data_IF_287790798692
#
_entry.id   IF_287790798692
#
_cell.length_a   1.000
_cell.length_b   1.000
_cell.length_c   1.000
_cell.angle_alpha   90.00
_cell.angle_beta   90.00
_cell.angle_gamma   90.00
#
_symmetry.space_group_name_H-M   'P 1'
#
loop_
_entity.id
_entity.type
_entity.pdbx_description
1 polymer ?
#
# COMPACT_ATOMS: atom_id res chain seq x y z
N UNK A 1 10.20 -4.51 9.94
CA UNK A 1 9.87 -3.98 11.01
C UNK A 1 10.11 -5.34 12.24
N UNK A 2 10.08 -5.42 13.89
CA UNK A 2 10.35 -6.08 14.63
C UNK A 2 8.59 -7.17 14.58
N UNK A 3 8.73 -7.91 14.09
CA UNK A 3 7.21 -8.79 14.73
C UNK A 3 6.16 -8.64 15.64
N UNK A 4 7.83 -8.81 17.17
CA UNK A 4 6.86 -9.17 18.22
C UNK A 4 6.53 -7.63 18.87
N UNK A 5 6.85 -6.43 18.19
CA UNK A 5 6.66 -5.46 18.68
C UNK A 5 5.57 -4.48 17.42
N UNK A 6 5.00 -5.24 16.19
CA UNK A 6 4.25 -4.66 15.45
C UNK A 6 3.08 -5.08 15.38
N UNK A 7 2.13 -3.78 15.64
CA UNK A 7 0.61 -4.35 15.28
C UNK A 7 0.52 -4.83 13.82
N UNK A 8 -0.42 -6.06 14.17
CA UNK A 8 -0.77 -6.88 12.68
C UNK A 8 -1.22 -6.05 11.38
N UNK A 9 -2.08 -5.13 11.84
CA UNK A 9 -2.42 -4.34 10.84
C UNK A 9 -1.60 -3.32 10.44
N UNK A 10 -1.15 -2.67 11.38
CA UNK A 10 0.02 -2.07 10.29
C UNK A 10 1.37 -2.72 9.84
N UNK A 11 1.49 -3.88 10.51
CA UNK A 11 2.40 -4.92 9.48
C UNK A 11 1.92 -4.93 8.05
N UNK A 12 0.53 -5.15 8.38
CA UNK A 12 -0.10 -5.53 6.81
C UNK A 12 0.63 -4.53 5.76
N UNK A 13 0.06 -3.71 6.69
CA UNK A 13 -0.03 -2.23 5.36
C UNK A 13 1.20 -2.15 4.80
N UNK A 14 2.23 -2.71 5.23
CA UNK A 14 3.87 -2.27 4.69
C UNK A 14 4.61 -3.60 4.84
N UNK A 15 3.86 -4.81 4.22
CA UNK A 15 3.97 -6.04 3.87
C UNK A 15 4.81 -5.90 2.34
N UNK A 16 5.69 -6.89 2.31
CA UNK A 16 5.91 -7.03 0.68
C UNK A 16 4.26 -7.49 -0.22
N UNK A 17 3.27 -8.46 0.04
CA UNK A 17 2.06 -8.56 -0.43
C UNK A 17 1.33 -7.78 -1.06
N UNK A 18 1.40 -7.13 0.46
CA UNK A 18 0.21 -5.69 0.12
C UNK A 18 1.30 -4.82 -0.76
N UNK A 19 2.51 -4.72 -0.90
CA UNK A 19 2.92 -3.40 -1.93
C UNK A 19 2.93 -3.66 -3.16
N UNK A 20 3.03 -4.93 -3.56
CA UNK A 20 2.49 -5.87 -4.91
C UNK A 20 1.55 -5.70 -5.51
N UNK A 21 0.51 -5.95 -4.41
CA UNK A 21 -0.68 -5.85 -4.82
C UNK A 21 -0.89 -4.32 -4.83
N UNK A 22 -0.52 -3.62 -4.54
CA UNK A 22 -0.77 -2.30 -4.76
C UNK A 22 0.01 -2.00 -6.36
N UNK A 23 0.83 -1.82 -6.56
CA UNK A 23 1.77 -1.66 -7.81
C UNK A 23 0.79 -2.50 -8.48
N UNK A 24 0.16 -3.97 -8.63
CA UNK A 24 -0.35 -4.39 -9.63
C UNK A 24 -2.04 -3.53 -9.81
N UNK A 25 -2.45 -3.11 -9.00
CA UNK A 25 -3.63 -1.88 -9.07
C UNK A 25 -3.07 -1.01 -9.56
N UNK A 26 -2.31 -0.14 -9.70
CA UNK A 26 -1.66 1.20 -9.92
C UNK A 26 -2.02 0.76 -11.73
N UNK A 27 -0.50 -0.17 -12.13
CA UNK A 27 -0.65 -0.62 -13.48
C UNK A 27 -1.94 -1.06 -14.44
N UNK A 28 -2.84 -1.00 -13.43
CA UNK A 28 -3.88 -1.99 -14.14
C UNK A 28 -4.34 -0.41 -14.77
N UNK A 29 -4.92 0.25 -13.45
CA UNK A 29 -5.50 1.54 -13.40
C UNK A 29 -5.25 2.63 -14.47
N UNK A 30 -3.44 2.11 -14.52
CA UNK A 30 -2.94 3.15 -15.82
C UNK A 30 -3.16 2.71 -16.83
N UNK A 31 -3.38 1.27 -17.37
CA UNK A 31 -3.52 0.53 -18.45
C UNK A 31 -5.81 0.90 -19.04
N UNK A 32 -6.28 0.72 -17.93
CA UNK A 32 -7.28 1.41 -18.07
C UNK A 32 -7.77 3.38 -18.23
N UNK A 33 -6.89 4.11 -17.95
CA UNK A 33 -7.25 5.50 -17.77
C UNK A 33 -6.59 5.56 -19.27
N UNK A 34 -5.35 5.09 -19.94
CA UNK A 34 -5.11 5.29 -20.90
C UNK A 34 -5.71 4.79 -22.55
N UNK A 35 -6.57 3.48 -21.56
CA UNK A 35 -7.86 3.24 -22.88
C UNK A 35 -8.72 4.20 -23.00
N UNK A 36 -9.64 4.45 -21.52
CA UNK A 36 -10.46 5.74 -21.64
C UNK A 36 -9.55 6.86 -22.43
N UNK A 37 -8.22 7.59 -22.50
CA UNK A 37 -7.75 8.53 -23.08
C UNK A 37 -8.02 8.18 -24.91
N UNK A 38 -7.84 6.86 -24.93
CA UNK A 38 -7.67 6.44 -26.72
C UNK A 38 -6.45 6.81 -27.25
N UNK A 39 -5.32 7.74 -26.84
CA UNK A 39 -4.15 8.28 -27.18
C UNK A 39 -3.45 7.30 -27.51
N UNK A 40 -3.00 6.21 -27.19
CA UNK A 40 -1.60 5.30 -27.15
C UNK A 40 -2.50 4.20 -28.00
N UNK A 41 -3.40 3.67 -28.70
CA UNK A 41 -3.78 2.62 -28.86
C UNK A 41 -4.25 0.95 -28.45
N UNK A 42 -4.22 1.83 -26.90
CA UNK A 42 -5.15 0.00 -25.94
C UNK A 42 -6.39 0.44 -26.35
N UNK A 43 -7.26 -0.42 -26.20
CA UNK A 43 -8.48 -1.02 -26.40
C UNK A 43 -9.03 -1.42 -25.23
N UNK A 44 -10.37 -0.76 -24.82
CA UNK A 44 -11.06 -1.11 -23.45
C UNK A 44 -10.86 -2.91 -23.42
N UNK A 45 -11.04 -3.56 -24.49
CA UNK A 45 -10.94 -4.81 -24.33
C UNK A 45 -9.38 -5.82 -23.71
N UNK A 46 -8.60 -5.14 -24.06
CA UNK A 46 -7.17 -5.01 -23.53
C UNK A 46 -7.36 -4.53 -22.25
N UNK A 47 -7.77 -3.52 -21.93
CA UNK A 47 -7.42 -3.48 -20.38
C UNK A 47 -8.57 -3.82 -19.93
N UNK A 48 -9.16 -4.67 -19.92
CA UNK A 48 -10.07 -5.48 -19.68
C UNK A 48 -9.65 -6.91 -19.48
N UNK A 49 -8.94 -7.37 -20.01
CA UNK A 49 -8.31 -8.27 -20.15
C UNK A 49 -6.96 -8.48 -18.88
N UNK A 50 -6.13 -7.17 -19.22
CA UNK A 50 -5.49 -6.89 -18.33
C UNK A 50 -5.92 -6.85 -16.82
N UNK A 51 -6.29 -6.49 -16.51
CA UNK A 51 -7.77 -6.43 -15.18
C UNK A 51 -7.86 -7.98 -14.94
N UNK A 52 -8.71 -8.49 -15.22
CA UNK A 52 -8.68 -9.95 -14.87
C UNK A 52 -7.91 -10.82 -15.10
N UNK A 53 -6.83 -10.73 -15.71
CA UNK A 53 -5.57 -12.15 -16.02
C UNK A 53 -4.61 -11.50 -15.18
N UNK A 54 -4.45 -10.04 -14.51
CA UNK A 54 -3.09 -9.52 -13.96
C UNK A 54 -3.26 -10.00 -12.57
N UNK A 55 -1.54 -10.93 -12.24
CA UNK A 55 -1.86 -11.79 -10.84
C UNK A 55 -0.06 -11.54 -10.81
N UNK A 56 0.74 -11.99 -9.34
CA UNK A 56 1.99 -12.04 -9.27
C UNK A 56 2.05 -13.46 -8.29
N UNK A 57 3.04 -13.87 -8.18
CA UNK A 57 3.33 -14.87 -7.21
C UNK A 57 4.99 -14.07 -6.64
N UNK A 58 4.58 -14.09 -5.25
CA UNK A 58 6.03 -13.34 -4.42
C UNK A 58 7.07 -14.00 -5.00
N UNK A 59 7.11 -15.21 -4.43
CA UNK A 59 8.11 -16.12 -4.50
C UNK A 59 8.91 -16.00 -5.76
N UNK A 60 8.07 -15.80 -7.01
CA UNK A 60 8.43 -15.89 -8.69
C UNK A 60 9.00 -14.59 -8.99
N UNK A 61 8.58 -13.20 -8.21
CA UNK A 61 9.59 -12.09 -8.42
C UNK A 61 10.77 -12.13 -7.42
N UNK A 62 10.71 -12.83 -6.24
CA UNK A 62 12.28 -12.94 -5.56
C UNK A 62 13.14 -13.65 -6.61
N UNK A 63 12.91 -14.87 -7.23
CA UNK A 63 13.53 -15.61 -8.28
C UNK A 63 14.11 -14.62 -9.15
N UNK A 64 13.27 -13.88 -10.17
CA UNK A 64 13.17 -13.20 -11.04
C UNK A 64 13.99 -11.82 -10.89
N UNK A 65 14.55 -11.51 -9.47
CA UNK A 65 15.08 -10.07 -8.99
C UNK A 65 16.59 -11.04 -9.10
N UNK A 66 16.89 -11.57 -8.23
CA UNK A 66 18.22 -12.46 -8.27
C UNK A 66 18.75 -12.31 -9.44
N UNK A 67 18.16 -12.41 -10.77
CA UNK A 67 18.89 -12.56 -12.30
C UNK A 67 18.54 -10.80 -12.69
N UNK A 68 17.97 -10.13 -12.43
CA UNK A 68 16.91 -8.53 -13.10
C UNK A 68 17.97 -7.83 -11.35
N UNK A 69 18.36 -7.52 -10.88
CA UNK A 69 18.68 -6.88 -9.90
C UNK A 69 18.40 -5.63 -10.04
N UNK A 70 16.72 -5.80 -10.07
CA UNK A 70 15.73 -4.23 -9.73
C UNK A 70 14.51 -4.55 -9.65
N UNK A 71 14.27 -4.40 -8.48
CA UNK A 71 12.46 -4.83 -7.86
C UNK A 71 11.59 -4.62 -8.82
N UNK A 72 10.84 -3.79 -9.32
CA UNK A 72 10.04 -3.29 -10.49
C UNK A 72 10.26 -4.36 -11.25
N UNK A 73 11.25 -4.35 -12.32
CA UNK A 73 11.23 -5.41 -13.36
C UNK A 73 11.26 -6.64 -13.20
N UNK A 74 11.50 -6.70 -11.86
CA UNK A 74 11.28 -8.09 -11.64
C UNK A 74 9.56 -8.63 -11.45
N UNK A 75 9.11 -7.68 -10.44
CA UNK A 75 7.73 -7.64 -10.30
C UNK A 75 6.42 -7.92 -11.43
N UNK A 76 7.03 -6.58 -12.84
CA UNK A 76 6.45 -6.37 -13.81
C UNK A 76 6.74 -7.54 -14.82
N UNK A 77 7.79 -8.16 -14.71
CA UNK A 77 7.86 -9.60 -15.79
C UNK A 77 7.05 -10.62 -15.05
N UNK A 78 7.04 -10.92 -13.74
CA UNK A 78 5.91 -11.89 -13.58
C UNK A 78 4.55 -11.35 -13.79
N UNK A 79 4.46 -10.69 -13.63
CA UNK A 79 3.21 -9.62 -13.91
C UNK A 79 2.63 -10.11 -15.13
N UNK A 80 3.57 -9.68 -16.04
CA UNK A 80 3.43 -10.25 -17.61
C UNK A 80 3.14 -11.46 -17.91
N UNK A 81 3.57 -11.80 -17.06
CA UNK A 81 4.03 -13.87 -17.39
C UNK A 81 2.19 -14.27 -17.28
N UNK A 82 1.94 -13.85 -16.18
CA UNK A 82 0.23 -13.80 -15.95
C UNK A 82 -0.53 -13.18 -16.64
N UNK A 83 -0.46 -11.95 -17.38
CA UNK A 83 -0.91 -11.71 -18.49
C UNK A 83 -0.87 -12.27 -19.77
N UNK A 84 -0.10 -12.67 -20.05
CA UNK A 84 0.05 -13.49 -21.07
C UNK A 84 0.05 -14.85 -21.73
N UNK A 85 -0.59 -15.42 -20.05
CA UNK A 85 -0.59 -17.10 -20.19
C UNK A 85 -1.71 -17.48 -21.07
N UNK A 86 -2.74 -17.12 -21.57
CA UNK A 86 -3.73 -17.36 -22.35
C UNK A 86 -4.01 -17.18 -23.18
N UNK A 87 -2.97 -15.84 -23.79
CA UNK A 87 -2.50 -15.44 -25.05
C UNK A 87 -2.75 -16.58 -26.10
N UNK A 88 -3.15 -16.93 -27.32
CA UNK A 88 -3.11 -17.67 -28.58
C UNK A 88 -1.30 -17.31 -28.81
N UNK A 89 -0.55 -18.09 -29.58
CA UNK A 89 0.42 -18.03 -29.90
C UNK A 89 0.27 -17.28 -31.20
N UNK A 90 0.96 -16.33 -31.10
CA UNK A 90 1.33 -15.23 -32.64
C UNK A 90 0.23 -13.63 -32.14
N UNK A 91 -0.54 -14.07 -31.23
CA UNK A 91 -1.50 -12.89 -31.10
C UNK A 91 -0.26 -11.73 -29.97
N UNK A 92 -1.12 -10.73 -30.38
CA UNK A 92 -0.54 -9.16 -29.61
C UNK A 92 -0.44 -9.02 -28.27
N UNK A 93 0.41 -9.44 -27.79
CA UNK A 93 0.38 -9.53 -26.34
C UNK A 93 -0.76 -8.04 -25.44
N UNK A 94 -1.03 -8.56 -25.04
CA UNK A 94 -1.72 -6.81 -23.75
C UNK A 94 -0.61 -6.75 -22.75
N UNK A 95 -0.21 -7.64 -22.43
CA UNK A 95 1.08 -7.07 -21.32
C UNK A 95 1.65 -6.14 -21.96
N UNK A 96 1.86 -5.53 -23.36
CA UNK A 96 2.76 -4.54 -23.77
C UNK A 96 2.48 -3.13 -23.61
N UNK A 97 1.44 -3.18 -22.94
CA UNK A 97 0.89 -1.79 -21.93
C UNK A 97 1.12 -1.22 -20.88
N UNK A 98 1.15 -2.54 -19.88
CA UNK A 98 2.17 -2.66 -18.96
C UNK A 98 3.17 -2.01 -18.56
N UNK A 99 3.25 -0.58 -17.45
CA UNK A 99 4.68 0.41 -17.47
C UNK A 99 4.86 1.04 -18.60
N UNK A 100 3.50 1.43 -19.89
CA UNK A 100 3.74 1.90 -20.39
C UNK A 100 3.64 3.39 -20.46
N UNK A 101 4.85 4.35 -20.23
CA UNK A 101 5.02 5.90 -19.91
C UNK A 101 5.34 5.96 -18.67
N UNK A 102 5.29 5.25 -17.78
CA UNK A 102 5.70 5.19 -16.84
C UNK A 102 7.42 5.22 -16.45
N UNK A 103 8.05 5.18 -15.22
CA UNK A 103 9.09 4.85 -14.49
C UNK A 103 8.63 4.20 -13.00
N UNK A 104 9.90 3.35 -12.81
CA UNK A 104 9.69 2.67 -11.39
C UNK A 104 9.35 3.79 -10.56
N UNK A 105 9.71 5.44 -10.40
CA UNK A 105 9.37 6.44 -9.14
C UNK A 105 7.46 6.50 -9.54
N UNK A 106 6.74 6.38 -10.86
CA UNK A 106 5.98 6.32 -10.66
C UNK A 106 4.91 5.73 -9.94
N UNK A 107 5.34 4.26 -9.71
CA UNK A 107 4.55 3.56 -9.61
C UNK A 107 5.14 3.52 -7.81
N UNK A 108 6.43 3.34 -7.47
CA UNK A 108 6.65 3.01 -6.16
C UNK A 108 6.33 4.38 -5.11
N UNK A 109 6.60 5.36 -5.50
CA UNK A 109 6.37 6.52 -4.82
C UNK A 109 4.53 6.77 -4.87
N UNK A 110 4.02 6.74 -5.75
CA UNK A 110 2.40 6.15 -5.22
C UNK A 110 1.96 5.66 -4.56
N UNK A 111 2.64 4.19 -4.64
CA UNK A 111 1.91 3.07 -3.53
C UNK A 111 2.78 3.42 -2.54
N UNK A 112 3.57 3.87 -1.98
CA UNK A 112 3.93 4.43 -0.88
C UNK A 112 3.10 5.52 -0.59
N UNK A 113 2.56 6.39 -0.36
CA UNK A 113 1.95 7.15 -0.69
C UNK A 113 0.32 6.70 -0.31
N UNK A 114 -0.19 5.61 -0.94
CA UNK A 114 -1.46 5.17 -0.24
C UNK A 114 -1.36 4.43 0.87
N UNK A 115 -0.10 3.78 0.64
CA UNK A 115 0.35 2.43 1.97
C UNK A 115 0.33 3.64 3.11
N UNK A 116 0.68 4.97 3.11
CA UNK A 116 0.76 5.85 4.01
C UNK A 116 -0.24 5.99 4.21
N UNK A 117 -1.03 6.49 3.13
CA UNK A 117 -2.72 7.15 3.74
C UNK A 117 -3.43 6.03 4.68
N UNK A 118 -3.35 4.60 4.31
CA UNK A 118 -3.45 3.48 5.04
C UNK A 118 -3.12 3.36 6.19
N UNK A 119 -2.35 3.51 6.60
CA UNK A 119 -1.18 3.91 7.65
C UNK A 119 -1.70 5.23 8.58
N UNK A 120 -2.06 6.35 8.11
CA UNK A 120 -2.60 7.59 8.94
C UNK A 120 -4.11 6.97 9.23
N UNK A 121 -4.89 6.30 8.14
CA UNK A 121 -6.19 6.42 8.99
C UNK A 121 -6.53 5.23 10.03
N UNK A 122 -5.39 4.02 10.57
CA UNK A 122 -5.04 3.24 11.18
C UNK A 122 -4.52 4.40 12.98
N UNK A 123 -4.10 5.19 12.41
CA UNK A 123 -3.27 6.22 13.46
C UNK A 123 -4.56 7.29 13.72
N UNK A 124 -5.26 7.44 12.92
CA UNK A 124 -6.73 8.75 13.24
C UNK A 124 -7.79 7.55 14.01
N UNK A 125 -8.15 6.91 13.88
CA UNK A 125 -8.74 6.23 14.73
C UNK A 125 -8.39 5.56 16.16
N UNK A 126 -6.53 5.31 16.22
CA UNK A 126 -6.37 5.28 17.70
C UNK A 126 -6.37 6.79 18.52
N UNK A 127 -6.06 7.67 17.75
CA UNK A 127 -5.78 9.05 18.23
C UNK A 127 -7.35 9.67 18.61
N UNK A 128 -8.58 8.88 18.16
CA UNK A 128 -9.95 9.03 18.29
C UNK A 128 -10.03 8.64 19.42
N UNK A 129 -9.87 7.02 19.63
CA UNK A 129 -10.01 6.31 20.62
C UNK A 129 -9.67 6.55 21.81
N UNK A 130 -8.28 7.05 21.92
CA UNK A 130 -7.69 7.65 22.81
C UNK A 130 -8.16 8.97 23.70
N UNK A 131 -8.59 9.90 22.72
CA UNK A 131 -9.18 11.16 23.10
C UNK A 131 -10.41 10.86 23.82
N UNK A 132 -11.62 9.79 23.80
CA UNK A 132 -12.45 9.26 23.82
C UNK A 132 -12.48 8.66 25.62
N UNK A 133 -11.22 7.75 25.60
CA UNK A 133 -10.83 7.53 26.95
C UNK A 133 -10.09 8.61 27.58
N UNK A 134 -9.54 9.62 27.25
CA UNK A 134 -9.28 10.35 28.44
C UNK A 134 -10.18 11.35 29.04
N UNK A 135 -11.20 11.59 27.80
CA UNK A 135 -12.06 12.59 28.28
C UNK A 135 -13.22 11.92 29.45
N UNK A 136 -13.45 10.45 29.19
CA UNK A 136 -13.96 9.39 30.33
C UNK A 136 -13.04 9.39 31.23
N UNK A 137 -11.96 9.16 31.29
CA UNK A 137 -11.17 9.32 32.81
C UNK A 137 -10.76 10.89 33.38
N UNK A 138 -10.90 12.02 32.46
CA UNK A 138 -10.62 13.32 32.98
C UNK A 138 -12.40 13.98 33.96
N UNK A 139 -13.57 13.50 33.11
CA UNK A 139 -14.49 13.32 34.13
C UNK A 139 -14.91 12.25 35.31
N UNK A 140 -14.51 10.96 35.30
CA UNK A 140 -14.38 9.89 36.23
C UNK A 140 -13.59 10.87 37.80
N UNK A 141 -12.21 10.89 37.35
CA UNK A 141 -10.80 11.64 37.95
C UNK A 141 -11.19 12.97 38.74
N UNK A 142 -11.76 13.70 38.13
CA UNK A 142 -12.02 15.08 38.05
C UNK A 142 -11.97 15.98 39.65
N UNK A 143 -12.49 14.81 40.96
CA UNK A 143 -12.15 15.32 42.16
C UNK A 143 -10.98 14.61 42.82
N UNK A 144 -10.47 14.02 41.91
CA UNK A 144 -9.48 12.88 42.86
C UNK A 144 -8.37 13.73 43.19
N UNK A 145 -7.82 13.98 44.63
CA UNK A 145 -7.13 14.78 44.90
C UNK A 145 -5.91 14.06 44.37
N UNK A 146 -5.20 15.04 44.08
CA UNK A 146 -3.46 14.51 43.83
C UNK A 146 -2.29 15.22 44.15
N UNK A 147 -0.99 15.46 44.68
CA UNK A 147 -0.13 16.69 45.09
C UNK A 147 0.53 17.07 43.75
N UNK A 148 0.16 18.37 43.72
CA UNK A 148 0.59 19.07 42.46
C UNK A 148 2.60 19.21 42.58
N UNK A 149 3.24 19.19 40.97
CA UNK A 149 4.52 18.91 41.39
C UNK A 149 5.05 20.09 40.78
N UNK A 150 6.06 20.66 40.80
CA UNK A 150 6.75 21.57 40.24
C UNK A 150 8.24 21.22 40.59
N UNK A 151 9.17 21.45 38.97
CA UNK A 151 10.78 20.96 39.38
C UNK A 151 10.97 19.70 39.99
N UNK A 152 10.17 19.34 40.52
CA UNK A 152 10.31 17.29 41.36
C UNK A 152 9.85 18.06 42.95
N UNK A 153 9.56 19.28 43.31
CA UNK A 153 8.86 19.39 44.17
C UNK A 153 7.37 19.68 44.45
N UNK A 154 7.45 19.04 45.81
CA UNK A 154 5.72 19.14 46.38
C UNK A 154 4.97 20.49 46.25
N UNK A 155 4.42 20.56 45.49
CA UNK A 155 3.37 22.14 45.64
C UNK A 155 2.07 22.07 46.05
N UNK A 156 0.80 22.98 46.09
CA UNK A 156 -0.60 22.48 46.59
C UNK A 156 -1.10 21.05 46.02
N UNK A 157 -2.15 20.95 47.38
CA UNK A 157 -3.00 20.06 46.85
C UNK A 157 -3.84 20.08 45.11
N UNK A 158 -4.50 19.09 43.92
CA UNK A 158 -5.14 19.60 43.57
C UNK A 158 -5.91 18.86 42.72
N UNK A 159 -6.93 18.82 42.01
CA UNK A 159 -7.52 17.69 41.45
C UNK A 159 -7.31 17.92 39.87
#
# INVERSE_FOLDING_TARGET
MIDRYTRPEMGHIFSLENKYAIWQEIEVLACEAQAELGKIGISKDEAQWIRDHANFEKAKVDEIEEVTRHDVIAFLTNMKEYIDADVPEGDPKPSRWVHYGMTSSDLGDTALCYQLTQACDLIIEDVKKLGEICKRRAFEERNTLCAGRTHGIHAEPMT
#
